data_IF_308734944621
#
_entry.id   IF_308734944621
#
_cell.length_a   1.000
_cell.length_b   1.000
_cell.length_c   1.000
_cell.angle_alpha   90.00
_cell.angle_beta   90.00
_cell.angle_gamma   90.00
#
_symmetry.space_group_name_H-M   'P 1'
#
loop_
_entity.id
_entity.type
_entity.pdbx_description
1 polymer ?
#
# COMPACT_ATOMS: atom_id res chain seq x y z
N UNK A 1 3.45 -19.67 34.92
CA UNK A 1 3.48 -19.86 33.64
C UNK A 1 2.84 -18.72 32.74
N UNK A 2 2.17 -18.59 33.14
CA UNK A 2 0.99 -16.90 32.02
C UNK A 2 1.69 -15.99 32.48
N UNK A 3 2.14 -15.43 33.76
CA UNK A 3 2.58 -14.33 33.73
C UNK A 3 4.06 -13.69 33.22
N UNK A 4 4.22 -14.84 32.26
CA UNK A 4 6.12 -14.65 31.57
C UNK A 4 5.27 -14.44 29.98
N UNK A 5 4.18 -15.06 29.18
CA UNK A 5 3.85 -14.70 28.28
C UNK A 5 2.93 -13.54 28.05
N UNK A 6 2.42 -13.15 29.14
CA UNK A 6 1.66 -11.90 28.90
C UNK A 6 2.98 -10.75 28.80
N UNK A 7 3.69 -10.58 29.70
CA UNK A 7 5.20 -9.86 29.47
C UNK A 7 5.87 -10.04 28.10
N UNK A 8 5.98 -10.68 28.03
CA UNK A 8 6.55 -11.32 26.19
C UNK A 8 5.85 -10.84 25.29
N UNK A 9 4.36 -11.30 25.11
CA UNK A 9 3.53 -10.53 24.68
C UNK A 9 3.35 -8.69 24.07
N UNK A 10 3.01 -8.31 25.60
CA UNK A 10 3.11 -6.89 25.93
C UNK A 10 4.87 -6.55 25.19
N UNK A 11 5.93 -6.60 25.43
CA UNK A 11 6.91 -6.33 24.94
C UNK A 11 7.04 -6.44 23.25
N UNK A 12 6.51 -7.57 22.80
CA UNK A 12 6.75 -7.59 21.49
C UNK A 12 5.72 -6.50 20.61
N UNK A 13 4.13 -5.85 21.43
CA UNK A 13 3.46 -5.26 21.51
C UNK A 13 4.02 -3.90 20.97
N UNK A 14 4.90 -3.69 22.49
CA UNK A 14 5.27 -2.17 22.82
C UNK A 14 6.60 -1.93 21.70
N UNK A 15 7.63 -3.01 21.56
CA UNK A 15 8.18 -3.03 20.35
C UNK A 15 8.02 -2.55 19.00
N UNK A 16 7.45 -3.58 18.93
CA UNK A 16 6.40 -3.30 17.34
C UNK A 16 6.07 -1.83 17.13
N UNK A 17 5.47 -1.28 17.91
CA UNK A 17 5.11 0.14 18.36
C UNK A 17 5.79 0.92 17.84
N UNK A 18 6.97 1.26 18.75
CA UNK A 18 8.21 1.59 18.65
C UNK A 18 8.88 1.72 17.52
N UNK A 19 9.20 0.45 16.33
CA UNK A 19 9.55 0.47 14.98
C UNK A 19 8.61 1.07 14.48
N UNK A 20 7.37 1.25 14.83
CA UNK A 20 6.00 1.58 13.25
C UNK A 20 6.43 3.30 13.89
N UNK A 21 6.30 3.45 14.76
CA UNK A 21 6.58 5.11 15.22
C UNK A 21 7.59 5.64 14.47
N UNK A 22 8.88 5.17 14.65
CA UNK A 22 10.25 5.62 13.70
C UNK A 22 10.57 5.52 12.11
N UNK A 23 9.43 4.48 11.76
CA UNK A 23 9.85 4.51 10.40
C UNK A 23 8.01 5.28 9.93
N UNK A 24 6.96 5.71 9.87
CA UNK A 24 6.62 6.85 9.79
C UNK A 24 6.69 8.49 9.99
N UNK A 25 7.63 8.19 10.60
CA UNK A 25 8.40 9.55 11.24
C UNK A 25 9.53 9.89 9.82
N UNK A 26 10.24 8.58 8.99
CA UNK A 26 11.32 8.34 8.33
C UNK A 26 10.51 8.86 7.34
N UNK A 27 9.08 8.22 6.83
CA UNK A 27 8.07 8.32 5.80
C UNK A 27 7.64 9.80 5.61
N UNK A 28 7.40 10.22 7.13
CA UNK A 28 6.61 11.84 7.07
C UNK A 28 8.09 12.73 6.82
N UNK A 29 8.84 12.74 6.82
CA UNK A 29 10.47 13.34 6.77
C UNK A 29 10.80 13.42 5.15
N UNK A 30 10.41 12.41 4.51
CA UNK A 30 10.61 12.37 3.16
C UNK A 30 8.96 12.70 2.41
N UNK A 31 8.00 13.08 2.79
CA UNK A 31 7.11 13.44 2.71
C UNK A 31 7.09 14.94 2.81
N UNK A 32 8.03 15.58 3.75
CA UNK A 32 8.12 17.05 3.89
C UNK A 32 9.06 17.45 3.18
N UNK A 33 10.18 16.71 2.75
CA UNK A 33 11.17 16.20 1.36
C UNK A 33 10.64 16.66 0.25
N UNK A 34 9.59 15.71 0.00
CA UNK A 34 9.11 16.38 -1.73
C UNK A 34 8.14 17.64 -2.07
N UNK A 35 7.91 17.82 -0.86
CA UNK A 35 7.50 19.11 -1.34
C UNK A 35 6.70 20.40 -1.87
N UNK A 36 5.95 19.16 -3.16
CA UNK A 36 4.70 19.38 -3.65
C UNK A 36 3.35 18.58 -4.08
N UNK A 37 3.06 17.90 -3.08
CA UNK A 37 1.62 17.25 -2.90
C UNK A 37 0.73 17.97 -2.92
N UNK A 38 -0.01 18.54 -4.45
CA UNK A 38 -1.42 19.04 -4.47
C UNK A 38 -2.77 19.17 -3.08
N UNK A 39 -3.08 19.11 -2.43
CA UNK A 39 -4.34 19.02 -1.36
C UNK A 39 -5.25 18.38 -2.62
N UNK A 40 -6.18 17.24 -2.08
CA UNK A 40 -6.68 16.49 -2.50
C UNK A 40 -8.25 17.39 -3.15
N UNK A 41 -8.18 17.52 -4.25
CA UNK A 41 -9.65 18.16 -4.53
C UNK A 41 -11.09 17.68 -3.99
N UNK A 42 -11.38 17.32 -3.10
CA UNK A 42 -12.68 16.14 -3.33
C UNK A 42 -14.17 16.82 -2.99
N UNK A 43 -14.27 18.00 -3.15
CA UNK A 43 -15.70 18.66 -2.37
C UNK A 43 -16.79 18.90 -3.46
N UNK A 44 -16.39 18.09 -4.74
CA UNK A 44 -17.30 17.63 -5.81
C UNK A 44 -17.68 15.99 -5.49
N UNK A 45 -17.32 15.27 -4.64
CA UNK A 45 -17.51 13.44 -4.60
C UNK A 45 -18.37 13.78 -3.00
N UNK A 46 -18.62 12.44 -3.58
CA UNK A 46 -19.65 11.90 -2.22
C UNK A 46 -18.20 11.86 -0.69
N UNK A 47 -19.25 11.85 0.58
CA UNK A 47 -17.99 11.64 1.98
C UNK A 47 -17.24 10.46 1.58
N UNK A 48 -18.19 9.40 0.88
CA UNK A 48 -17.70 7.68 0.42
C UNK A 48 -16.54 8.05 -0.45
N UNK A 49 -16.90 8.16 -1.62
CA UNK A 49 -15.72 8.16 -2.62
C UNK A 49 -14.41 9.65 -2.33
N UNK A 50 -14.82 10.66 -1.69
CA UNK A 50 -14.10 11.34 -0.95
C UNK A 50 -12.56 10.77 0.05
N UNK A 51 -13.34 9.82 0.83
CA UNK A 51 -12.61 8.54 1.88
C UNK A 51 -11.97 7.71 0.85
N UNK A 52 -12.63 7.51 -0.31
CA UNK A 52 -11.52 6.25 -1.02
C UNK A 52 -10.50 7.11 -1.68
N UNK A 53 -10.77 8.30 -2.27
CA UNK A 53 -9.80 9.17 -2.66
C UNK A 53 -8.76 9.10 -1.54
N UNK A 54 -8.57 9.49 -0.42
CA UNK A 54 -7.54 9.44 0.44
C UNK A 54 -7.17 8.35 1.09
N UNK A 55 -7.96 7.46 1.24
CA UNK A 55 -7.41 5.76 1.22
C UNK A 55 -6.51 5.67 0.03
N UNK A 56 -6.70 5.75 -0.68
CA UNK A 56 -6.42 5.78 -2.13
C UNK A 56 -4.44 6.02 -2.33
N UNK A 57 -4.60 7.77 -2.20
CA UNK A 57 -3.26 8.48 -1.79
C UNK A 57 -2.30 7.84 -0.79
N UNK A 58 -3.74 7.67 0.77
CA UNK A 58 -2.59 6.82 1.86
C UNK A 58 -1.91 5.63 1.57
N UNK A 59 -2.68 4.16 0.48
CA UNK A 59 -2.15 3.40 0.11
C UNK A 59 -0.83 4.19 -0.41
N UNK A 60 -0.65 4.84 -1.62
CA UNK A 60 -0.20 4.97 -2.62
C UNK A 60 1.36 5.08 -2.08
N UNK A 61 1.32 6.33 -1.16
CA UNK A 61 2.09 7.01 -0.45
C UNK A 61 2.77 5.78 0.42
N UNK A 62 2.45 5.08 1.55
CA UNK A 62 2.75 3.96 2.03
C UNK A 62 3.62 2.93 1.65
N UNK A 63 3.03 2.31 0.33
CA UNK A 63 3.87 1.49 -0.64
C UNK A 63 4.54 1.86 -1.56
N UNK A 64 5.35 2.93 -1.00
CA UNK A 64 7.20 3.25 -1.83
C UNK A 64 7.41 2.24 -0.42
N UNK A 65 7.61 2.90 0.41
CA UNK A 65 8.52 2.06 1.40
C UNK A 65 8.45 0.33 0.99
N UNK A 66 7.83 -0.48 0.75
CA UNK A 66 7.56 -1.65 0.46
C UNK A 66 8.31 -1.77 -1.01
N UNK A 67 8.13 -0.82 -1.86
CA UNK A 67 8.72 -1.20 -3.17
C UNK A 67 10.46 -0.81 -2.55
N UNK A 68 10.94 0.31 -1.94
CA UNK A 68 12.20 0.38 -2.15
C UNK A 68 12.88 -0.90 -1.32
N UNK A 69 12.05 -1.58 -0.34
CA UNK A 69 12.61 -2.57 0.74
C UNK A 69 12.66 -3.63 -0.21
N UNK A 70 11.87 -3.78 -1.80
CA UNK A 70 12.18 -4.80 -2.40
C UNK A 70 13.39 -4.51 -3.22
N UNK A 71 13.32 -3.45 -3.78
CA UNK A 71 14.47 -2.59 -4.59
C UNK A 71 16.46 -3.01 -3.92
N UNK A 72 15.92 -2.94 -2.86
CA UNK A 72 17.19 -2.92 -2.17
C UNK A 72 17.35 -4.28 -1.50
N UNK A 73 16.41 -5.82 -1.08
CA UNK A 73 16.57 -6.86 -1.11
C UNK A 73 17.04 -7.84 -2.32
N UNK A 74 16.55 -6.92 -4.21
CA UNK A 74 16.92 -7.23 -5.25
C UNK A 74 18.67 -6.51 -5.23
N UNK A 75 18.71 -5.52 -4.83
CA UNK A 75 20.27 -5.48 -4.99
C UNK A 75 21.06 -6.02 -4.31
N UNK A 76 22.15 -6.94 -4.56
CA UNK A 76 23.10 -7.57 -3.99
C UNK A 76 23.48 -7.15 -3.52
N UNK A 77 23.47 -8.18 -2.02
CA UNK A 77 24.20 -7.47 -0.72
C UNK A 77 24.66 -8.89 0.11
N UNK A 78 26.07 -9.57 0.26
CA UNK A 78 26.82 -10.37 0.78
C UNK A 78 26.78 -10.71 2.14
N UNK A 79 25.93 -9.52 2.71
CA UNK A 79 26.18 -9.07 4.21
C UNK A 79 24.89 -9.09 4.87
N UNK A 80 23.84 -9.76 4.39
CA UNK A 80 22.80 -10.06 4.73
C UNK A 80 22.26 -10.91 5.61
N UNK A 81 21.76 -10.25 6.25
CA UNK A 81 21.61 -11.47 7.58
C UNK A 81 20.54 -12.02 8.16
N UNK A 82 19.95 -13.26 8.98
CA UNK A 82 18.70 -14.13 8.75
C UNK A 82 17.44 -13.00 9.11
N UNK A 83 18.18 -11.70 10.27
CA UNK A 83 16.91 -10.79 10.91
C UNK A 83 16.69 -10.01 9.78
N UNK A 84 17.84 -9.85 9.10
CA UNK A 84 17.44 -8.85 7.60
C UNK A 84 16.20 -9.30 6.72
N UNK A 85 16.44 -10.85 6.87
CA UNK A 85 15.55 -11.83 5.84
C UNK A 85 14.18 -11.93 6.41
N UNK A 86 14.17 -12.04 8.06
CA UNK A 86 12.75 -11.93 8.38
C UNK A 86 11.78 -10.86 8.24
N UNK A 87 12.97 -9.89 8.49
CA UNK A 87 12.40 -8.30 8.74
C UNK A 87 11.89 -7.89 6.74
N UNK A 88 12.30 -8.53 6.37
CA UNK A 88 11.69 -8.35 4.81
C UNK A 88 10.09 -8.92 4.32
N UNK A 89 10.11 -10.28 5.43
CA UNK A 89 8.98 -10.92 4.94
C UNK A 89 7.74 -10.29 5.46
N UNK A 90 8.24 -9.58 6.84
CA UNK A 90 7.34 -8.86 7.65
C UNK A 90 7.09 -7.79 6.85
N UNK A 91 7.31 -7.32 5.89
CA UNK A 91 7.54 -5.87 4.91
C UNK A 91 6.68 -6.62 3.46
N UNK A 92 6.90 -7.35 3.12
CA UNK A 92 6.08 -8.35 2.39
C UNK A 92 4.66 -8.43 2.72
N UNK A 93 4.29 -9.43 3.73
CA UNK A 93 2.70 -9.27 4.46
C UNK A 93 2.59 -8.56 4.39
N UNK A 94 2.92 -7.41 5.50
CA UNK A 94 2.38 -5.96 5.40
C UNK A 94 1.73 -5.13 4.38
N UNK A 95 2.27 -5.44 3.52
CA UNK A 95 2.00 -4.64 1.91
C UNK A 95 1.20 -5.67 1.41
N UNK A 96 0.98 -7.10 1.33
CA UNK A 96 -0.33 -7.76 0.97
C UNK A 96 -1.09 -7.10 1.87
N UNK A 97 -1.40 -6.88 3.49
CA UNK A 97 -2.33 -6.81 4.22
C UNK A 97 -2.91 -5.39 3.57
N UNK A 98 -2.34 -4.47 3.69
CA UNK A 98 -2.60 -3.34 3.31
C UNK A 98 -3.38 -3.11 2.09
N UNK A 99 -3.09 -3.36 1.04
CA UNK A 99 -3.47 -3.32 -0.24
C UNK A 99 -4.65 -4.20 -0.11
N UNK A 100 -4.82 -5.39 0.49
CA UNK A 100 -5.88 -6.52 0.88
C UNK A 100 -7.21 -5.32 1.63
N UNK A 101 -6.65 -4.86 2.81
CA UNK A 101 -7.53 -4.11 3.53
C UNK A 101 -8.46 -2.94 2.64
N UNK A 102 -7.33 -2.26 1.84
CA UNK A 102 -8.00 -1.40 1.00
C UNK A 102 -9.08 -1.80 -0.22
N UNK A 103 -8.75 -3.55 -0.75
CA UNK A 103 -9.41 -4.19 -1.61
C UNK A 103 -11.00 -4.29 -0.53
N UNK A 104 -10.74 -4.64 0.12
CA UNK A 104 -11.74 -4.85 1.46
C UNK A 104 -12.64 -4.13 1.44
N UNK A 105 -12.58 -2.96 1.75
CA UNK A 105 -12.91 -0.99 1.91
C UNK A 105 -13.68 -0.75 0.76
N UNK A 106 -13.11 -1.14 -0.68
CA UNK A 106 -13.86 -1.44 -1.54
C UNK A 106 -15.11 -2.53 -2.36
N UNK A 107 -14.85 -3.16 -1.80
CA UNK A 107 -15.71 -4.63 -1.60
C UNK A 107 -17.17 -4.11 -0.49
N UNK A 108 -16.88 -3.46 0.43
CA UNK A 108 -18.11 -2.64 1.46
C UNK A 108 -18.64 -1.76 0.79
N UNK A 109 -18.46 -0.88 -0.35
CA UNK A 109 -19.18 -0.14 -0.83
C UNK A 109 -20.35 -0.13 -0.98
N UNK A 110 -21.37 0.44 -1.14
CA UNK A 110 -22.55 0.44 -1.49
C UNK A 110 -23.28 -0.14 -3.21
N UNK A 111 -23.28 -1.12 -3.46
CA UNK A 111 -23.73 -1.35 -4.75
C UNK A 111 -23.77 0.14 -5.72
N UNK A 112 -24.44 1.10 -5.46
CA UNK A 112 -24.59 2.89 -6.47
C UNK A 112 -22.80 3.48 -6.18
N UNK A 113 -22.74 3.22 -4.80
CA UNK A 113 -21.08 3.91 -4.70
C UNK A 113 -20.57 2.57 -5.57
N UNK A 114 -20.53 1.58 -5.72
CA UNK A 114 -19.17 0.97 -6.70
C UNK A 114 -19.07 0.95 -8.39
N UNK A 115 -20.70 1.66 -8.50
CA UNK A 115 -20.96 1.85 -10.32
C UNK A 115 -21.03 3.65 -10.29
N UNK A 116 -20.98 4.10 -8.83
CA UNK A 116 -20.07 5.77 -9.50
C UNK A 116 -18.57 5.77 -9.55
N UNK A 117 -18.09 4.99 -9.02
CA UNK A 117 -16.50 4.64 -8.91
C UNK A 117 -16.17 4.27 -10.16
N UNK A 118 -16.48 3.20 -10.68
CA UNK A 118 -16.05 2.44 -11.86
C UNK A 118 -16.59 3.93 -13.39
N UNK A 119 -17.83 4.06 -13.06
CA UNK A 119 -18.14 5.24 -14.03
C UNK A 119 -17.42 6.64 -14.01
N UNK A 120 -16.78 6.95 -12.71
CA UNK A 120 -15.29 7.89 -12.68
C UNK A 120 -14.74 6.94 -13.20
N UNK A 121 -14.01 5.88 -13.71
CA UNK A 121 -12.72 5.52 -14.27
C UNK A 121 -11.66 4.77 -13.04
N UNK A 122 -12.49 4.90 -11.76
CA UNK A 122 -11.67 4.80 -10.48
C UNK A 122 -11.60 3.25 -10.04
N UNK A 123 -11.73 2.27 -10.77
CA UNK A 123 -12.06 0.77 -10.69
C UNK A 123 -11.19 0.05 -9.88
N UNK A 124 -11.36 -0.87 -9.82
CA UNK A 124 -9.45 -1.33 -8.91
C UNK A 124 -9.69 -3.16 -8.94
N UNK A 125 -10.19 -3.35 -10.55
CA UNK A 125 -9.98 -4.50 -11.26
C UNK A 125 -8.27 -4.97 -11.34
N UNK A 126 -7.65 -4.07 -11.64
CA UNK A 126 -6.33 -3.96 -11.59
C UNK A 126 -5.53 -4.45 -11.11
N UNK A 127 -5.89 -4.04 -9.83
CA UNK A 127 -5.09 -3.89 -8.83
C UNK A 127 -5.59 -5.54 -8.06
N UNK A 128 -6.92 -5.66 -8.47
CA UNK A 128 -7.03 -7.00 -7.53
C UNK A 128 -6.74 -8.16 -8.67
N UNK A 129 -6.58 -8.02 -10.25
CA UNK A 129 -6.34 -9.27 -10.75
C UNK A 129 -4.39 -9.56 -10.61
N UNK A 130 -3.64 -7.98 -10.42
CA UNK A 130 -2.61 -8.31 -9.32
C UNK A 130 -2.12 -8.98 -8.47
N UNK A 131 -3.04 -8.59 -7.07
CA UNK A 131 -3.25 -9.62 -6.30
C UNK A 131 -3.86 -10.85 -6.01
N UNK A 132 -4.23 -10.82 -7.40
CA UNK A 132 -4.99 -12.80 -7.36
C UNK A 132 -3.59 -13.46 -7.82
N UNK A 133 -2.87 -12.81 -8.86
CA UNK A 133 -1.92 -13.04 -9.57
C UNK A 133 -0.88 -13.85 -8.56
N UNK A 134 -0.66 -12.77 -7.35
CA UNK A 134 0.32 -13.04 -5.91
C UNK A 134 0.19 -14.42 -5.07
N UNK A 135 -1.30 -14.74 -5.27
CA UNK A 135 -2.29 -15.99 -4.72
C UNK A 135 -3.15 -15.01 -3.04
N UNK A 136 -2.81 -13.57 -3.44
CA UNK A 136 -3.24 -12.82 -2.18
C UNK A 136 -2.15 -12.44 -1.47
N UNK A 137 -0.90 -12.60 -1.78
CA UNK A 137 0.28 -12.41 -0.72
C UNK A 137 1.15 -12.47 -1.54
N UNK A 138 2.27 -11.30 -1.12
CA UNK A 138 3.76 -11.05 -1.78
C UNK A 138 4.38 -11.83 -0.61
N UNK A 139 5.49 -12.61 -1.44
CA UNK A 139 6.24 -13.67 -0.68
C UNK A 139 7.71 -13.87 -1.58
N UNK A 140 9.01 -13.54 -0.44
CA UNK A 140 10.15 -13.49 -0.62
C UNK A 140 10.26 -14.16 -2.24
N UNK A 141 9.76 -15.66 -2.11
CA UNK A 141 10.08 -16.62 -2.76
C UNK A 141 9.71 -16.32 -4.45
N UNK A 142 8.45 -15.35 -4.61
CA UNK A 142 8.19 -14.79 -6.17
C UNK A 142 8.97 -13.57 -6.14
N UNK A 143 9.79 -13.29 -5.53
CA UNK A 143 10.63 -11.73 -5.65
C UNK A 143 11.41 -11.56 -7.34
N UNK A 144 11.85 -13.07 -7.40
CA UNK A 144 12.35 -13.46 -8.80
C UNK A 144 11.82 -14.57 -10.07
N UNK A 145 10.40 -14.36 -9.73
CA UNK A 145 9.80 -15.94 -10.23
C UNK A 145 10.00 -15.79 -11.76
N UNK A 146 9.97 -16.98 -12.55
CA UNK A 146 10.44 -17.29 -13.37
C UNK A 146 9.05 -16.91 -14.57
N UNK A 147 9.55 -16.35 -15.65
CA UNK A 147 8.50 -15.78 -16.75
C UNK A 147 7.66 -14.71 -15.78
N UNK A 148 7.82 -13.58 -14.93
CA UNK A 148 6.86 -12.62 -14.14
C UNK A 148 7.76 -11.86 -14.01
N UNK A 149 7.58 -10.21 -14.21
CA UNK A 149 8.13 -9.07 -13.99
C UNK A 149 9.13 -9.16 -12.56
N UNK A 150 9.90 -8.66 -12.03
CA UNK A 150 10.53 -8.67 -10.80
C UNK A 150 9.33 -7.98 -9.81
N UNK A 151 9.53 -8.49 -8.61
CA UNK A 151 8.58 -7.89 -7.70
C UNK A 151 8.60 -5.93 -7.55
N UNK A 152 9.78 -5.41 -7.60
CA UNK A 152 9.37 -4.11 -7.71
C UNK A 152 8.91 -3.59 -9.07
N UNK A 153 8.80 -4.52 -10.16
CA UNK A 153 7.74 -3.69 -11.34
C UNK A 153 6.52 -4.01 -10.80
N UNK A 154 6.00 -5.21 -10.58
CA UNK A 154 4.50 -5.62 -10.04
C UNK A 154 3.86 -4.19 -8.59
N UNK A 155 5.11 -4.39 -7.56
CA UNK A 155 4.60 -3.42 -6.85
C UNK A 155 4.22 -1.76 -7.58
N UNK A 156 5.13 -1.46 -8.56
CA UNK A 156 5.16 0.17 -9.16
C UNK A 156 3.88 0.19 -10.05
N UNK A 157 3.50 -1.48 -10.68
CA UNK A 157 2.22 -1.43 -11.67
C UNK A 157 1.26 -1.13 -10.50
N UNK A 158 0.82 -1.54 -9.19
CA UNK A 158 -0.08 -1.18 -8.46
C UNK A 158 -0.03 0.16 -7.76
N UNK A 159 1.23 0.87 -7.85
CA UNK A 159 1.24 2.26 -7.66
C UNK A 159 0.99 2.87 -9.22
N UNK A 160 1.19 3.22 -9.83
CA UNK A 160 0.55 3.40 -11.04
C UNK A 160 -1.06 3.12 -11.26
N UNK A 161 -1.73 2.34 -10.73
CA UNK A 161 -3.22 2.17 -10.78
C UNK A 161 -3.93 2.86 -9.67
N UNK A 162 -2.87 2.34 -8.66
CA UNK A 162 -3.14 3.98 -7.47
C UNK A 162 -3.01 5.16 -7.97
N UNK A 163 -1.83 5.94 -8.87
CA UNK A 163 -2.27 7.14 -9.38
C UNK A 163 -3.58 7.56 -10.22
N UNK A 164 -3.69 6.34 -10.93
CA UNK A 164 -4.60 6.22 -11.94
C UNK A 164 -5.90 6.89 -11.15
N UNK A 165 -6.47 6.10 -10.31
CA UNK A 165 -7.42 6.18 -9.11
C UNK A 165 -7.65 7.50 -8.78
N UNK A 166 -6.92 7.76 -8.13
CA UNK A 166 -6.79 9.12 -7.33
C UNK A 166 -6.83 10.21 -8.23
N UNK A 167 -6.32 10.27 -9.42
CA UNK A 167 -6.25 11.28 -10.62
C UNK A 167 -7.79 11.34 -11.09
N UNK A 168 -8.38 9.85 -11.44
CA UNK A 168 -9.69 9.74 -11.64
C UNK A 168 -10.76 10.44 -10.56
N UNK A 169 -10.88 10.26 -9.05
CA UNK A 169 -11.21 10.94 -8.56
C UNK A 169 -11.03 12.31 -8.20
N UNK A 170 -9.64 13.10 -8.44
CA UNK A 170 -10.01 14.70 -8.10
C UNK A 170 -10.65 15.44 -9.61
N UNK A 171 -10.32 14.27 -10.62
CA UNK A 171 -10.33 15.03 -12.42
C UNK A 171 -11.72 15.59 -12.41
N UNK A 172 -12.44 15.33 -11.83
CA UNK A 172 -14.41 16.06 -12.47
C UNK A 172 -14.47 17.55 -11.94
N UNK A 173 -13.52 18.17 -11.47
CA UNK A 173 -13.84 19.61 -11.38
C UNK A 173 -13.74 20.59 -12.40
N UNK A 174 -13.43 20.11 -13.69
CA UNK A 174 -13.38 20.65 -14.89
C UNK A 174 -13.75 19.97 -16.43
N UNK A 175 -15.26 20.10 -16.19
CA UNK A 175 -16.20 19.69 -17.56
C UNK A 175 -17.25 20.34 -17.28
N UNK A 176 -17.08 22.11 -17.18
CA UNK A 176 -17.69 23.13 -17.85
C UNK A 176 -17.44 23.86 -17.38
N UNK A 177 -16.65 24.45 -19.11
CA UNK A 177 -16.79 25.85 -19.09
C UNK A 177 -16.17 26.21 -20.17
#
# INVERSE_FOLDING_TARGET
METLFIAAVTVLVVGYGFVRLRRADEAARRYLESGQEKPLQLAHLSETLARVARETRTLRIWLESPLQAVRDHLATDLTRTDEDIEAFDAVLLDASREVGLYLAMIDGLQPHERQELEALGAGVGAIRGAMEAENGAFERAHVKAPGRPPMDQRIEAILRELTRIENALQGQGHVYR
#
